data_IF_493416160218
#
_entry.id   IF_493416160218
#
_cell.length_a   1.000
_cell.length_b   1.000
_cell.length_c   1.000
_cell.angle_alpha   90.00
_cell.angle_beta   90.00
_cell.angle_gamma   90.00
#
_symmetry.space_group_name_H-M   'P 1'
#
loop_
_entity.id
_entity.type
_entity.pdbx_description
1 polymer ?
#
# COMPACT_ATOMS: atom_id res chain seq x y z
N UNK A 1 -37.85 -6.72 -15.96
CA UNK A 1 -36.17 -6.21 -15.64
C UNK A 1 -35.41 -6.95 -14.56
N UNK A 2 -34.42 -7.26 -14.88
CA UNK A 2 -33.74 -7.75 -14.26
C UNK A 2 -33.12 -6.90 -12.95
N UNK A 3 -33.18 -7.58 -11.92
CA UNK A 3 -32.99 -7.18 -10.61
C UNK A 3 -31.24 -7.55 -10.13
N UNK A 4 -30.82 -6.40 -9.83
CA UNK A 4 -29.69 -6.04 -9.31
C UNK A 4 -29.30 -6.89 -8.12
N UNK A 5 -28.11 -8.23 -8.73
CA UNK A 5 -28.07 -9.04 -7.53
C UNK A 5 -26.46 -9.18 -7.01
N UNK A 6 -26.19 -8.15 -7.44
CA UNK A 6 -24.39 -7.84 -6.76
C UNK A 6 -24.29 -6.39 -7.08
N UNK A 7 -23.13 -6.40 -5.81
CA UNK A 7 -22.75 -4.23 -5.93
C UNK A 7 -20.88 -4.67 -5.89
N UNK A 8 -19.93 -4.70 -6.41
CA UNK A 8 -18.56 -4.14 -6.37
C UNK A 8 -18.38 -2.28 -5.91
N UNK A 9 -17.51 -2.52 -5.39
CA UNK A 9 -16.83 -1.06 -4.74
C UNK A 9 -15.63 -1.30 -5.06
N UNK A 10 -15.18 -0.17 -5.54
CA UNK A 10 -13.56 0.37 -5.36
C UNK A 10 -13.21 0.68 -3.72
N UNK A 11 -11.97 0.60 -4.14
CA UNK A 11 -11.55 0.40 -2.68
C UNK A 11 -10.76 1.78 -2.17
N UNK A 12 -9.78 2.05 -2.92
CA UNK A 12 -9.16 3.66 -2.54
C UNK A 12 -9.50 4.59 -2.99
N UNK A 13 -9.72 5.64 -2.23
CA UNK A 13 -10.72 6.85 -1.94
C UNK A 13 -12.38 6.69 -2.04
N UNK A 14 -12.50 5.37 -2.25
CA UNK A 14 -14.61 4.66 -1.86
C UNK A 14 -14.47 4.18 -0.34
N UNK A 15 -13.67 2.77 0.07
CA UNK A 15 -13.98 2.30 1.06
C UNK A 15 -13.45 2.81 2.31
N UNK A 16 -11.83 3.16 1.62
CA UNK A 16 -10.92 2.94 2.66
C UNK A 16 -10.21 4.48 1.81
N UNK A 17 -10.27 4.94 3.00
CA UNK A 17 -9.54 6.64 3.02
C UNK A 17 -7.87 6.70 3.40
N UNK A 18 -7.12 7.25 3.71
CA UNK A 18 -5.65 7.46 3.96
C UNK A 18 -5.79 9.09 4.63
N UNK A 19 -5.57 8.86 6.08
CA UNK A 19 -5.19 10.33 6.76
C UNK A 19 -4.01 10.65 6.84
N UNK A 20 -3.39 11.41 7.21
CA UNK A 20 -2.22 11.91 7.59
C UNK A 20 -2.36 11.98 8.94
N UNK A 21 -1.23 11.67 9.77
CA UNK A 21 -1.37 11.38 10.93
C UNK A 21 0.84 11.05 11.21
N UNK A 22 1.03 12.36 11.29
CA UNK A 22 1.86 12.71 11.92
C UNK A 22 3.28 11.46 12.66
N UNK A 23 2.63 11.25 13.99
CA UNK A 23 3.09 10.30 14.41
C UNK A 23 2.98 8.80 14.03
N UNK A 24 2.15 8.46 13.28
CA UNK A 24 2.16 7.16 12.67
C UNK A 24 3.18 6.80 11.50
N UNK A 25 3.53 7.91 10.72
CA UNK A 25 4.14 7.70 9.13
C UNK A 25 5.57 7.97 10.20
N UNK A 26 5.93 8.72 11.00
CA UNK A 26 7.21 8.60 11.34
C UNK A 26 7.77 7.35 12.19
N UNK A 27 6.86 6.91 13.05
CA UNK A 27 7.17 5.12 12.89
C UNK A 27 7.33 4.50 11.79
N UNK A 28 6.39 4.49 10.72
CA UNK A 28 6.59 3.74 9.59
C UNK A 28 8.28 4.07 9.16
N UNK A 29 8.56 5.19 9.21
CA UNK A 29 9.60 5.89 8.04
C UNK A 29 10.77 5.34 9.21
N UNK A 30 11.06 5.15 10.46
CA UNK A 30 12.13 5.06 11.29
C UNK A 30 11.90 3.66 10.96
N UNK A 31 10.56 2.82 11.27
CA UNK A 31 10.95 1.12 11.02
C UNK A 31 11.62 0.73 9.82
N UNK A 32 11.01 0.99 8.13
CA UNK A 32 11.54 1.00 7.11
C UNK A 32 13.29 0.90 7.29
N UNK A 33 13.93 2.21 7.61
CA UNK A 33 15.17 2.78 7.99
C UNK A 33 15.98 1.05 8.69
N UNK A 34 15.51 0.66 10.02
CA UNK A 34 15.87 0.00 10.41
C UNK A 34 15.74 -1.66 9.80
N UNK A 35 14.95 -1.88 9.09
CA UNK A 35 14.81 -3.07 8.30
C UNK A 35 15.86 -3.03 7.36
N UNK A 36 16.35 -1.76 6.29
CA UNK A 36 16.90 -1.85 5.53
C UNK A 36 18.55 -1.35 6.27
N UNK A 37 18.79 -1.53 7.39
CA UNK A 37 20.13 -1.35 8.36
C UNK A 37 20.48 -0.01 7.87
N UNK A 38 19.65 1.26 8.18
CA UNK A 38 19.72 2.61 7.58
C UNK A 38 19.85 3.98 8.68
N UNK A 39 20.90 4.17 9.19
CA UNK A 39 20.69 5.17 10.11
C UNK A 39 20.72 6.28 10.44
N UNK A 40 20.28 7.27 8.72
CA UNK A 40 19.55 8.50 8.31
C UNK A 40 18.08 8.00 7.62
N UNK A 41 17.29 8.26 8.70
CA UNK A 41 16.01 7.81 7.83
C UNK A 41 15.67 8.84 7.16
N UNK A 42 15.49 10.15 7.40
CA UNK A 42 15.37 11.25 6.26
C UNK A 42 15.71 10.83 4.82
N UNK A 43 16.87 10.69 4.74
CA UNK A 43 17.71 11.02 3.49
C UNK A 43 17.44 9.09 3.00
N UNK A 44 17.22 7.93 3.87
CA UNK A 44 16.56 6.81 3.22
C UNK A 44 15.10 7.00 2.40
N UNK A 45 14.77 7.61 3.19
CA UNK A 45 12.95 7.42 2.76
C UNK A 45 12.99 8.47 1.59
N UNK A 46 13.72 9.64 1.54
CA UNK A 46 13.90 10.60 0.17
C UNK A 46 14.10 9.38 -0.75
N UNK A 47 15.72 8.83 -0.49
CA UNK A 47 16.01 7.77 -1.68
C UNK A 47 14.98 7.11 -1.97
N UNK A 48 14.11 6.05 -1.58
CA UNK A 48 13.62 5.33 -1.93
C UNK A 48 12.18 6.17 -2.60
N UNK A 49 11.86 7.45 -2.01
CA UNK A 49 10.67 7.84 -2.75
C UNK A 49 11.21 8.88 -4.21
N UNK A 50 12.53 8.80 -4.56
CA UNK A 50 13.10 9.37 -5.93
C UNK A 50 13.13 7.61 -6.28
N UNK A 51 13.59 7.15 -6.03
CA UNK A 51 13.38 5.73 -6.71
C UNK A 51 12.30 5.08 -7.45
N UNK A 52 10.94 5.37 -6.66
CA UNK A 52 9.87 4.83 -6.51
C UNK A 52 9.09 5.77 -8.55
N UNK A 53 9.72 6.68 -8.80
CA UNK A 53 9.15 7.59 -10.10
C UNK A 53 9.33 6.76 -10.92
N UNK A 54 10.72 6.03 -11.18
CA UNK A 54 11.16 5.39 -12.17
C UNK A 54 10.23 3.82 -12.30
N UNK A 55 9.86 3.54 -11.60
CA UNK A 55 8.94 2.04 -10.95
C UNK A 55 8.01 2.65 -11.55
N UNK A 56 6.84 3.63 -11.18
CA UNK A 56 6.08 4.29 -11.67
C UNK A 56 5.55 4.39 -12.91
N UNK A 57 6.44 4.69 -13.82
CA UNK A 57 6.43 5.14 -15.03
C UNK A 57 6.46 3.90 -15.93
N UNK A 58 7.39 2.89 -15.07
CA UNK A 58 6.91 1.72 -15.62
C UNK A 58 5.69 0.89 -15.46
N UNK A 59 5.04 0.78 -14.33
CA UNK A 59 4.21 -0.15 -13.93
C UNK A 59 2.76 0.87 -14.73
N UNK A 60 3.08 1.96 -14.88
CA UNK A 60 1.75 2.65 -15.73
C UNK A 60 2.12 2.13 -17.17
N UNK A 61 3.42 2.36 -17.91
CA UNK A 61 3.75 1.83 -19.36
C UNK A 61 3.19 0.39 -19.29
N UNK A 62 3.70 -0.50 -18.83
CA UNK A 62 3.25 -1.58 -18.75
C UNK A 62 2.00 -2.54 -18.26
N UNK A 63 1.24 -1.55 -18.17
CA UNK A 63 0.13 -2.05 -17.00
C UNK A 63 0.10 -3.18 -16.33
N UNK A 64 1.17 -2.85 -15.02
CA UNK A 64 1.20 -4.34 -14.56
C UNK A 64 1.95 -3.49 -13.13
N UNK A 65 1.53 -4.29 -12.08
CA UNK A 65 2.51 -3.88 -10.97
C UNK A 65 3.77 -5.05 -10.45
N UNK A 66 4.69 -4.71 -9.82
CA UNK A 66 5.39 -5.47 -9.30
C UNK A 66 5.48 -6.45 -8.04
N UNK A 67 5.66 -7.69 -7.85
CA UNK A 67 5.42 -8.45 -6.36
C UNK A 67 6.07 -7.63 -5.34
N UNK A 68 5.76 -7.32 -4.20
CA UNK A 68 7.33 -7.47 -3.07
C UNK A 68 8.54 -7.03 -3.40
N UNK A 69 8.76 -8.75 -3.30
CA UNK A 69 10.29 -8.72 -4.22
C UNK A 69 10.50 -7.70 -4.74
N UNK A 70 10.24 -8.01 -6.17
CA UNK A 70 10.70 -7.66 -7.52
C UNK A 70 10.68 -5.94 -7.20
N UNK A 71 9.38 -5.04 -6.47
CA UNK A 71 9.62 -3.94 -6.05
C UNK A 71 11.30 -3.62 -5.60
N UNK A 72 11.33 -3.68 -4.10
CA UNK A 72 12.40 -3.70 -3.76
C UNK A 72 13.77 -4.18 -4.16
N UNK A 73 14.29 -5.24 -4.52
CA UNK A 73 15.15 -6.25 -5.68
C UNK A 73 15.41 -5.25 -6.86
N UNK A 74 14.09 -5.01 -7.70
CA UNK A 74 14.84 -4.26 -8.80
C UNK A 74 14.76 -2.80 -9.22
N UNK A 75 13.84 -2.35 -7.98
CA UNK A 75 13.34 -0.97 -8.04
C UNK A 75 13.84 -0.38 -6.95
N UNK A 76 13.80 -0.54 -5.88
CA UNK A 76 13.91 0.69 -4.91
C UNK A 76 15.09 0.24 -4.04
N UNK A 77 15.83 -0.94 -3.69
CA UNK A 77 17.23 -1.23 -2.62
C UNK A 77 17.82 -2.42 -3.13
N UNK A 78 17.81 -2.64 -4.36
CA UNK A 78 19.03 -3.76 -5.11
C UNK A 78 20.36 -4.13 -3.81
N UNK A 79 21.17 -2.21 -3.47
CA UNK A 79 21.81 -2.87 -2.55
C UNK A 79 21.96 -3.54 -1.46
N UNK A 80 20.66 -3.67 -0.83
CA UNK A 80 20.37 -4.65 0.30
C UNK A 80 20.74 -6.21 0.28
N UNK A 81 20.57 -6.56 -0.78
CA UNK A 81 20.92 -8.22 -1.59
C UNK A 81 19.56 -9.36 -0.98
N UNK A 82 19.77 -10.28 -2.16
CA UNK A 82 18.77 -11.37 -2.38
C UNK A 82 17.99 -11.41 -1.20
N UNK A 83 19.01 -11.79 -0.39
CA UNK A 83 18.73 -12.64 1.20
C UNK A 83 17.55 -11.95 1.99
N UNK A 84 18.30 -10.79 2.73
CA UNK A 84 17.90 -10.08 3.59
C UNK A 84 16.36 -9.24 2.45
N UNK A 85 16.44 -9.18 1.49
CA UNK A 85 15.26 -8.51 1.01
C UNK A 85 14.52 -9.22 0.92
N UNK A 86 14.28 -11.10 0.56
CA UNK A 86 13.07 -12.06 0.81
C UNK A 86 12.98 -11.95 2.30
N UNK A 87 13.41 -11.72 3.12
CA UNK A 87 13.31 -11.66 4.70
C UNK A 87 12.80 -11.12 4.71
N UNK A 88 12.27 -9.28 4.48
CA UNK A 88 12.15 -7.93 4.37
C UNK A 88 10.86 -7.60 3.62
N UNK A 89 10.94 -8.32 2.56
CA UNK A 89 10.60 -7.52 1.25
C UNK A 89 8.49 -6.27 1.73
N UNK A 90 8.15 -7.88 2.34
CA UNK A 90 6.76 -7.75 2.99
C UNK A 90 6.19 -6.56 3.58
N UNK A 91 6.90 -6.69 4.82
CA UNK A 91 6.72 -5.77 6.03
C UNK A 91 7.65 -4.31 5.29
N UNK A 92 9.01 -4.08 4.13
CA UNK A 92 8.93 -3.16 3.74
C UNK A 92 7.63 -2.59 3.11
N UNK A 93 7.11 -3.20 2.34
CA UNK A 93 5.68 -2.80 1.18
C UNK A 93 5.03 -1.97 2.33
N UNK A 94 4.41 -3.12 3.52
CA UNK A 94 3.74 -2.44 4.49
C UNK A 94 3.82 -1.67 5.14
N UNK A 95 5.26 -0.91 5.60
CA UNK A 95 5.64 0.13 6.12
C UNK A 95 5.71 1.24 5.10
N UNK A 96 6.15 1.23 3.82
CA UNK A 96 6.28 2.13 3.16
C UNK A 96 4.68 2.65 2.92
N UNK A 97 4.02 1.98 2.39
CA UNK A 97 2.24 2.32 2.91
C UNK A 97 1.63 3.36 3.55
N UNK A 98 2.20 2.61 5.21
CA UNK A 98 2.45 3.64 6.55
C UNK A 98 2.98 4.99 6.50
N UNK A 99 4.06 5.00 5.49
CA UNK A 99 4.72 6.35 5.68
C UNK A 99 3.41 7.55 4.95
N UNK A 100 2.58 6.93 3.65
CA UNK A 100 1.83 7.62 3.07
C UNK A 100 0.72 7.79 4.13
N UNK A 101 0.19 7.55 5.08
CA UNK A 101 -0.57 7.79 5.74
C UNK A 101 -1.24 6.69 6.74
N UNK A 102 -2.38 7.18 7.63
CA UNK A 102 -3.18 5.55 8.40
C UNK A 102 -4.16 5.40 7.35
N UNK A 103 -4.64 3.96 6.79
CA UNK A 103 -5.77 3.52 5.83
C UNK A 103 -6.74 2.93 7.02
N UNK A 104 -8.01 3.66 7.00
CA UNK A 104 -8.77 3.03 7.66
C UNK A 104 -10.61 2.87 6.53
N UNK A 105 -11.66 2.40 6.89
CA UNK A 105 -12.42 2.68 6.44
C UNK A 105 -13.43 3.75 6.64
N UNK A 106 -14.20 4.32 5.56
CA UNK A 106 -14.65 5.49 5.32
C UNK A 106 -15.66 5.37 6.45
N UNK A 107 -16.26 6.46 7.13
CA UNK A 107 -17.05 6.74 8.29
C UNK A 107 -18.62 6.26 6.64
N UNK A 108 -19.40 5.27 7.90
CA UNK A 108 -20.78 4.01 7.37
C UNK A 108 -20.42 3.87 6.69
N UNK A 109 -19.03 3.48 5.93
CA UNK A 109 -18.63 1.96 4.68
C UNK A 109 -19.33 1.03 5.63
N UNK A 110 -18.50 0.32 6.65
CA UNK A 110 -19.24 -0.93 6.97
C UNK A 110 -20.67 -0.70 7.57
N UNK A 111 -21.63 -0.69 7.26
CA UNK A 111 -22.88 -0.25 7.69
C UNK A 111 -23.60 -0.49 6.54
N UNK A 112 -22.99 0.38 4.94
CA UNK A 112 -23.89 0.15 4.12
C UNK A 112 -23.26 -1.16 3.65
N UNK A 113 -22.17 -1.66 3.89
CA UNK A 113 -21.61 -3.20 3.30
C UNK A 113 -22.19 -4.24 4.10
N UNK A 114 -22.80 -3.59 5.31
CA UNK A 114 -23.69 -5.02 5.91
C UNK A 114 -25.13 -5.03 5.61
N UNK A 115 -25.41 -3.69 5.30
CA UNK A 115 -27.17 -3.49 4.82
C UNK A 115 -27.37 -4.07 3.85
N UNK A 116 -26.33 -3.96 2.52
CA UNK A 116 -26.17 -4.80 1.30
C UNK A 116 -26.31 -5.80 1.94
N UNK A 117 -25.40 -6.63 2.00
CA UNK A 117 -25.68 -7.87 2.66
C UNK A 117 -26.49 -8.63 3.17
N UNK A 118 -27.29 -8.24 4.54
CA UNK A 118 -28.32 -8.60 4.87
C UNK A 118 -29.76 -8.65 3.95
N UNK A 119 -29.57 -7.95 2.90
CA UNK A 119 -30.14 -7.76 2.17
C UNK A 119 -30.39 -8.35 0.44
N UNK A 120 -29.06 -9.61 1.46
CA UNK A 120 -28.87 -10.65 -0.20
C UNK A 120 -27.99 -10.01 -1.21
N UNK A 121 -27.73 -8.99 -1.36
CA UNK A 121 -26.79 -8.52 -2.41
C UNK A 121 -25.46 -9.37 -2.21
N UNK A 122 -25.28 -9.99 -3.63
CA UNK A 122 -23.28 -10.27 -3.36
C UNK A 122 -22.24 -8.79 -3.40
N UNK A 123 -21.37 -9.33 -2.50
CA UNK A 123 -20.79 -7.97 -2.45
C UNK A 123 -19.24 -8.36 -3.10
N UNK A 124 -18.50 -7.33 -3.98
CA UNK A 124 -17.27 -7.80 -3.88
C UNK A 124 -16.70 -6.26 -4.41
N UNK A 125 -15.12 -6.64 -4.46
CA UNK A 125 -14.08 -5.39 -4.55
C UNK A 125 -13.23 -5.04 -5.80
N UNK A 126 -13.34 -4.20 -6.02
CA UNK A 126 -12.68 -4.00 -7.40
C UNK A 126 -11.01 -3.66 -7.35
#
# INVERSE_FOLDING_TARGET
>A
MDKIKGVFFDLGGTLRIVEKVPEHQERAKVRMAQLAGREDVEAFINMVEARYEPYREWALGENREAGDYELWHQWLLPELGEERLRAVCHEMTYQYRQVKGLRHVVEGGLQVIRGLYERGYRLGII
#
